data_IF_373302648310
#
_entry.id   IF_373302648310
#
_cell.length_a   1.000
_cell.length_b   1.000
_cell.length_c   1.000
_cell.angle_alpha   90.00
_cell.angle_beta   90.00
_cell.angle_gamma   90.00
#
_symmetry.space_group_name_H-M   'P 1'
#
loop_
_entity.id
_entity.type
_entity.pdbx_description
1 polymer ?
#
# COMPACT_ATOMS: atom_id res chain seq x y z
N UNK A 1 25.80 -21.86 -12.59
CA UNK A 1 24.46 -21.18 -12.07
C UNK A 1 25.30 -19.99 -11.17
N UNK A 2 25.27 -18.80 -11.24
CA UNK A 2 25.57 -18.14 -10.25
C UNK A 2 25.13 -18.29 -9.21
N UNK A 3 25.56 -17.92 -8.20
CA UNK A 3 24.83 -17.47 -6.75
C UNK A 3 23.77 -16.12 -7.01
N UNK A 4 24.49 -15.26 -8.14
CA UNK A 4 23.67 -14.27 -8.23
C UNK A 4 21.97 -14.82 -9.20
N UNK A 5 22.04 -15.57 -9.86
CA UNK A 5 21.24 -15.89 -10.76
C UNK A 5 20.27 -16.73 -10.31
N UNK A 6 20.51 -17.62 -9.00
CA UNK A 6 19.50 -18.36 -7.59
C UNK A 6 18.89 -17.59 -6.86
N UNK A 7 19.53 -15.93 -6.25
CA UNK A 7 19.26 -15.02 -5.48
C UNK A 7 18.15 -14.32 -6.43
N UNK A 8 18.32 -14.27 -7.57
CA UNK A 8 17.16 -13.02 -8.08
C UNK A 8 16.37 -13.96 -8.89
N UNK A 9 16.09 -15.65 -9.02
CA UNK A 9 15.63 -16.40 -8.84
C UNK A 9 14.59 -16.33 -7.85
N UNK A 10 14.75 -16.55 -6.36
CA UNK A 10 14.19 -16.55 -5.36
C UNK A 10 13.53 -15.06 -4.93
N UNK A 11 13.67 -14.19 -5.65
CA UNK A 11 13.50 -12.93 -5.11
C UNK A 11 11.86 -12.54 -6.07
N UNK A 12 12.57 -13.25 -7.72
CA UNK A 12 11.34 -13.00 -8.63
C UNK A 12 10.61 -14.04 -8.28
N UNK A 13 10.23 -15.26 -7.54
CA UNK A 13 9.29 -16.26 -6.82
C UNK A 13 8.49 -15.24 -6.03
N UNK A 14 9.15 -14.57 -4.87
CA UNK A 14 8.64 -14.13 -3.61
C UNK A 14 7.67 -12.89 -4.12
N UNK A 15 8.27 -12.21 -5.19
CA UNK A 15 7.60 -11.57 -5.66
C UNK A 15 6.29 -11.33 -6.60
N UNK A 16 6.15 -12.76 -7.07
CA UNK A 16 5.14 -13.59 -8.35
C UNK A 16 3.64 -13.89 -7.55
N UNK A 17 3.35 -13.92 -6.72
CA UNK A 17 1.88 -14.04 -6.32
C UNK A 17 1.13 -13.01 -5.14
N UNK A 18 1.54 -11.90 -4.81
CA UNK A 18 0.35 -11.14 -4.12
C UNK A 18 -0.45 -10.33 -5.70
N UNK A 19 -1.56 -10.43 -4.91
CA UNK A 19 -2.55 -10.27 -6.47
C UNK A 19 -2.32 -8.75 -6.39
N UNK A 20 -2.57 -8.17 -7.11
CA UNK A 20 -2.19 -6.73 -7.57
C UNK A 20 -3.58 -5.85 -7.56
N UNK A 21 -3.12 -5.24 -6.48
CA UNK A 21 -4.64 -4.10 -6.01
C UNK A 21 -4.35 -2.64 -6.97
N UNK A 22 -5.07 -2.85 -7.81
CA UNK A 22 -5.93 -1.62 -8.99
C UNK A 22 -5.53 -0.10 -7.95
N UNK A 23 -4.97 0.55 -8.83
CA UNK A 23 -4.58 1.98 -7.98
C UNK A 23 -5.93 3.00 -8.41
N UNK A 24 -6.79 3.03 -7.80
CA UNK A 24 -7.50 4.10 -7.82
C UNK A 24 -7.83 4.99 -8.63
N UNK A 25 -8.32 5.88 -9.74
CA UNK A 25 -8.26 6.70 -10.62
C UNK A 25 -7.69 8.03 -10.38
N UNK A 26 -7.13 9.00 -11.01
CA UNK A 26 -7.23 10.71 -10.69
C UNK A 26 -8.10 11.47 -10.10
N UNK A 27 -9.45 11.07 -10.12
CA UNK A 27 -10.08 11.84 -9.56
C UNK A 27 -10.92 11.03 -8.16
N UNK A 28 -10.78 9.58 -8.24
CA UNK A 28 -10.61 9.03 -6.86
C UNK A 28 -9.90 9.24 -6.06
N UNK A 29 -8.59 9.51 -6.63
CA UNK A 29 -7.36 10.29 -5.65
C UNK A 29 -7.81 11.86 -5.13
N UNK A 30 -8.39 12.08 -5.75
CA UNK A 30 -8.67 13.51 -5.79
C UNK A 30 -9.80 13.36 -4.25
N UNK A 31 -10.59 13.10 -4.28
CA UNK A 31 -11.84 13.07 -3.82
C UNK A 31 -11.52 12.25 -2.04
N UNK A 32 -10.44 11.11 -1.75
CA UNK A 32 -10.01 11.00 -0.70
C UNK A 32 -9.33 11.91 -0.45
N UNK A 33 -8.46 12.78 -0.99
CA UNK A 33 -7.50 13.54 -0.18
C UNK A 33 -8.44 14.72 0.03
N UNK A 34 -9.23 15.16 -0.53
CA UNK A 34 -10.49 16.58 -0.07
C UNK A 34 -11.04 15.77 1.45
N UNK A 35 -11.10 14.60 1.46
CA UNK A 35 -11.97 14.08 2.81
C UNK A 35 -11.45 13.99 3.68
N UNK A 36 -9.70 13.26 3.21
CA UNK A 36 -8.68 13.35 4.78
C UNK A 36 -8.22 15.05 4.75
N UNK A 37 -8.14 16.04 4.36
CA UNK A 37 -7.64 17.25 4.43
C UNK A 37 -9.14 17.51 5.88
N UNK A 38 -9.99 17.11 5.41
CA UNK A 38 -11.76 17.64 5.99
C UNK A 38 -11.50 17.46 7.42
N UNK A 39 -10.72 15.46 7.40
CA UNK A 39 -11.01 14.98 8.62
C UNK A 39 -9.56 15.54 9.44
N UNK A 40 -8.42 16.24 8.84
CA UNK A 40 -7.46 16.43 9.48
C UNK A 40 -7.70 17.94 10.20
N UNK A 41 -8.88 18.88 9.30
CA UNK A 41 -8.90 20.32 9.54
C UNK A 41 -10.38 19.83 11.45
N UNK A 42 -10.84 18.74 10.86
CA UNK A 42 -11.98 18.47 12.27
C UNK A 42 -11.06 18.04 13.37
N UNK A 43 -9.93 17.27 13.41
CA UNK A 43 -9.06 17.10 13.98
C UNK A 43 -9.62 15.15 14.59
N UNK A 44 -10.09 14.98 13.30
CA UNK A 44 -10.89 13.20 13.40
C UNK A 44 -9.82 12.07 12.51
N UNK A 45 -9.20 12.80 11.93
CA UNK A 45 -8.24 12.03 10.75
C UNK A 45 -7.24 11.28 11.61
N UNK A 46 -7.78 9.93 12.15
CA UNK A 46 -6.95 8.74 12.66
C UNK A 46 -6.38 7.74 12.18
N UNK A 47 -5.09 6.86 12.72
CA UNK A 47 -4.38 6.09 11.66
C UNK A 47 -5.94 4.76 11.23
N UNK A 48 -7.04 4.89 11.91
CA UNK A 48 -8.01 3.73 11.69
C UNK A 48 -8.62 4.32 10.37
N UNK A 49 -8.53 5.24 9.93
CA UNK A 49 -9.21 5.99 8.66
C UNK A 49 -8.42 5.95 7.13
N UNK A 50 -6.66 6.10 8.31
CA UNK A 50 -6.30 5.83 6.90
C UNK A 50 -5.88 4.60 6.58
N UNK A 51 -6.42 3.21 7.82
CA UNK A 51 -6.36 2.38 7.02
C UNK A 51 -7.20 1.37 6.54
N UNK A 52 -8.48 2.60 6.38
CA UNK A 52 -9.51 1.74 5.24
C UNK A 52 -8.95 2.50 4.20
N UNK A 53 -8.79 3.29 3.57
CA UNK A 53 -8.01 3.79 2.13
C UNK A 53 -6.67 3.29 1.82
N UNK A 54 -5.83 2.88 2.60
CA UNK A 54 -4.26 2.41 2.34
C UNK A 54 -3.75 0.79 2.63
N UNK A 55 -5.00 0.18 3.43
CA UNK A 55 -5.11 -0.90 4.30
C UNK A 55 -4.63 -1.84 3.16
N UNK A 56 -5.33 -2.09 2.20
CA UNK A 56 -5.37 -2.55 1.08
C UNK A 56 -4.30 -2.81 -0.03
N UNK A 57 -3.50 -1.29 0.20
CA UNK A 57 -1.63 -1.57 -0.75
C UNK A 57 -0.78 -2.53 0.03
N UNK A 58 -0.62 -2.46 1.36
CA UNK A 58 0.17 -3.29 2.23
C UNK A 58 0.32 -4.98 1.80
N UNK A 59 1.78 -4.54 1.66
CA UNK A 59 2.11 -6.21 1.75
C UNK A 59 2.32 -6.88 3.01
N UNK A 60 2.36 -8.43 3.20
CA UNK A 60 1.96 -8.89 4.44
C UNK A 60 3.42 -9.22 4.71
N UNK A 61 4.06 -8.89 3.74
CA UNK A 61 5.92 -8.82 3.48
C UNK A 61 6.58 -7.29 4.44
N UNK A 62 5.23 -6.55 4.53
CA UNK A 62 6.21 -4.94 4.92
C UNK A 62 5.19 -4.39 5.95
N UNK A 63 5.37 -4.95 7.59
CA UNK A 63 4.53 -4.23 8.61
C UNK A 63 4.94 -3.00 8.53
N UNK A 64 3.80 -2.29 9.08
CA UNK A 64 3.89 -1.09 9.83
C UNK A 64 5.59 -0.89 10.72
N UNK A 65 6.30 -0.07 10.23
CA UNK A 65 7.17 0.49 11.58
C UNK A 65 6.55 1.03 12.74
N UNK A 66 6.63 0.57 14.09
CA UNK A 66 5.89 1.33 15.09
C UNK A 66 6.60 2.46 16.13
#
# INVERSE_FOLDING_TARGET
MSDFEKDLEQMSQEMGDEPETALPSLEEQKAIAAELKKLEAEGKLTPEVLEQHFGKFYAKTNPPVH
#
